data_IF_272251945494
#
_entry.id   IF_272251945494
#
_cell.length_a   1.000
_cell.length_b   1.000
_cell.length_c   1.000
_cell.angle_alpha   90.00
_cell.angle_beta   90.00
_cell.angle_gamma   90.00
#
_symmetry.space_group_name_H-M   'P 1'
#
loop_
_entity.id
_entity.type
_entity.pdbx_description
1 polymer ?
#
# COMPACT_ATOMS: atom_id res chain seq x y z
N UNK A 1 32.08 4.93 27.28
CA UNK A 1 30.50 3.79 26.99
C UNK A 1 30.50 5.41 26.35
N UNK A 2 30.42 5.61 25.05
CA UNK A 2 29.49 6.69 24.34
C UNK A 2 28.20 5.92 23.69
N UNK A 3 27.29 6.70 24.16
CA UNK A 3 25.84 6.94 24.14
C UNK A 3 25.73 7.40 22.93
N UNK A 4 25.53 6.20 21.88
CA UNK A 4 25.06 7.33 20.34
C UNK A 4 23.73 7.22 20.41
N UNK A 5 23.74 8.93 20.45
CA UNK A 5 22.18 8.96 19.91
C UNK A 5 21.67 8.87 18.75
N UNK A 6 21.69 7.88 17.60
CA UNK A 6 20.84 7.74 16.54
C UNK A 6 19.59 8.41 16.36
N UNK A 7 19.54 10.05 16.49
CA UNK A 7 17.81 10.19 16.28
C UNK A 7 18.22 9.48 14.81
N UNK A 8 17.08 8.67 14.66
CA UNK A 8 16.56 7.84 13.75
C UNK A 8 15.00 8.58 14.03
N UNK A 9 14.82 10.14 13.14
CA UNK A 9 13.97 10.08 12.65
C UNK A 9 12.89 9.33 11.72
N UNK A 10 12.10 8.09 12.86
CA UNK A 10 11.93 6.84 12.06
C UNK A 10 10.23 7.50 11.52
N UNK A 11 10.20 7.21 10.38
CA UNK A 11 9.24 7.07 9.47
C UNK A 11 8.41 6.90 9.70
N UNK A 12 6.93 6.81 10.78
CA UNK A 12 6.50 5.36 11.19
C UNK A 12 6.06 4.64 10.41
N UNK A 13 6.14 3.28 10.21
CA UNK A 13 5.71 2.29 9.40
C UNK A 13 4.82 1.74 9.54
N UNK A 14 3.69 1.07 8.64
CA UNK A 14 3.05 0.43 8.69
C UNK A 14 2.92 -0.85 9.50
N UNK A 15 2.20 -1.53 10.91
CA UNK A 15 2.65 -2.35 12.19
C UNK A 15 3.09 -3.76 10.78
N UNK A 16 2.03 -3.91 9.85
CA UNK A 16 2.29 -4.89 8.96
C UNK A 16 3.91 -5.13 8.09
N UNK A 17 4.34 -4.19 7.54
CA UNK A 17 5.94 -3.21 7.18
C UNK A 17 6.82 -3.74 8.03
N UNK A 18 6.52 -3.10 9.33
CA UNK A 18 7.77 -3.00 10.67
C UNK A 18 7.74 -4.57 10.86
N UNK A 19 6.70 -5.21 10.81
CA UNK A 19 7.52 -7.00 11.13
C UNK A 19 8.00 -7.37 10.24
N UNK A 20 7.70 -7.23 9.20
CA UNK A 20 8.05 -7.79 7.70
C UNK A 20 9.60 -8.10 7.79
N UNK A 21 10.02 -7.13 8.86
CA UNK A 21 11.73 -7.51 8.26
C UNK A 21 12.38 -6.12 7.56
N UNK A 22 13.86 -6.23 7.63
CA UNK A 22 14.99 -5.02 7.53
C UNK A 22 14.54 -5.13 5.71
N UNK A 23 14.61 -5.75 4.92
CA UNK A 23 14.25 -5.91 3.29
C UNK A 23 12.69 -5.25 3.32
N UNK A 24 11.69 -5.52 3.65
CA UNK A 24 10.20 -5.24 3.48
C UNK A 24 10.21 -3.64 3.88
N UNK A 25 10.98 -3.86 4.90
CA UNK A 25 10.87 -1.66 5.88
C UNK A 25 11.71 -1.09 4.33
N UNK A 26 12.83 -1.61 4.00
CA UNK A 26 13.73 -0.73 3.07
C UNK A 26 12.98 -0.58 1.73
N UNK A 27 12.71 -1.66 1.19
CA UNK A 27 11.41 -1.83 -0.54
C UNK A 27 10.54 -0.97 -0.45
N UNK A 28 10.03 -1.16 0.89
CA UNK A 28 8.52 -0.32 1.21
C UNK A 28 8.86 1.37 1.22
N UNK A 29 9.98 1.95 1.61
CA UNK A 29 10.58 3.16 1.68
C UNK A 29 11.44 3.56 0.06
N UNK A 30 11.86 2.58 -0.66
CA UNK A 30 12.80 2.92 -1.66
C UNK A 30 11.18 2.95 -2.64
N UNK A 31 10.31 2.36 -2.83
CA UNK A 31 8.99 2.22 -3.74
C UNK A 31 8.44 4.38 -3.54
N UNK A 32 8.54 4.43 -2.66
CA UNK A 32 8.18 5.89 -2.44
C UNK A 32 9.25 6.91 -3.10
N UNK A 33 10.52 7.00 -2.39
CA UNK A 33 11.30 7.72 -2.91
C UNK A 33 12.35 7.41 -4.34
N UNK A 34 12.26 6.14 -4.88
CA UNK A 34 12.90 5.59 -6.38
C UNK A 34 11.71 6.09 -7.13
N UNK A 35 10.66 5.45 -7.41
CA UNK A 35 9.78 4.88 -8.17
C UNK A 35 8.42 6.27 -8.82
N UNK A 36 8.66 7.32 -7.19
CA UNK A 36 7.48 8.40 -7.65
C UNK A 36 8.18 9.84 -7.41
N UNK A 37 8.50 10.45 -8.45
CA UNK A 37 9.21 12.02 -8.56
C UNK A 37 7.86 12.83 -8.07
N UNK A 38 7.10 12.95 -8.28
CA UNK A 38 5.44 14.00 -8.03
C UNK A 38 5.39 13.54 -6.51
N UNK A 39 5.50 14.77 -5.73
CA UNK A 39 5.38 14.69 -4.36
C UNK A 39 3.56 14.67 -4.16
N UNK A 40 2.83 15.23 -4.96
CA UNK A 40 1.30 14.79 -4.92
C UNK A 40 1.22 13.54 -4.62
N UNK A 41 1.96 12.53 -5.51
CA UNK A 41 1.27 11.51 -6.12
C UNK A 41 2.23 10.20 -5.26
N UNK A 42 3.12 10.47 -4.30
CA UNK A 42 3.84 10.09 -3.52
C UNK A 42 2.89 10.14 -2.30
N UNK A 43 2.37 11.58 -1.80
CA UNK A 43 1.75 11.75 -0.63
C UNK A 43 0.36 10.96 -0.89
N UNK A 44 -0.51 10.49 -2.08
CA UNK A 44 -1.25 9.94 -2.20
C UNK A 44 -1.45 8.65 -2.70
N UNK A 45 -0.26 7.90 -2.96
CA UNK A 45 0.70 6.33 -2.86
C UNK A 45 0.73 6.22 -1.53
N UNK A 46 1.34 7.25 -0.67
CA UNK A 46 2.06 6.41 1.10
C UNK A 46 0.84 6.66 1.64
N UNK A 47 -0.79 7.69 1.42
CA UNK A 47 -1.65 7.69 2.20
C UNK A 47 -2.69 6.12 2.07
N UNK A 48 -2.55 5.84 0.30
CA UNK A 48 -3.30 4.73 -0.09
C UNK A 48 -2.65 3.43 0.64
N UNK A 49 -1.41 3.21 0.37
CA UNK A 49 -0.93 1.90 1.10
C UNK A 49 -0.95 1.15 2.59
N UNK A 50 -0.49 2.72 3.12
CA UNK A 50 -0.93 2.96 4.59
C UNK A 50 -2.26 2.53 5.04
N UNK A 51 -3.24 3.41 4.16
CA UNK A 51 -4.82 2.54 4.35
C UNK A 51 -5.51 1.42 4.43
N UNK A 52 -4.74 0.65 3.09
CA UNK A 52 -4.48 -0.38 2.79
C UNK A 52 -4.41 -1.72 3.49
N UNK A 53 -2.70 -1.38 4.32
CA UNK A 53 -2.03 -2.24 5.15
C UNK A 53 -3.11 -2.11 6.48
N UNK A 54 -3.04 -1.16 7.18
CA UNK A 54 -4.05 -0.67 8.16
C UNK A 54 -5.39 -1.51 8.36
N UNK A 55 -6.11 -1.41 6.86
CA UNK A 55 -7.25 -1.96 6.86
C UNK A 55 -7.12 -3.44 7.11
N UNK A 56 -6.80 -4.05 6.02
CA UNK A 56 -6.19 -5.22 6.42
C UNK A 56 -5.58 -5.95 7.82
N UNK A 57 -4.11 -5.13 8.26
CA UNK A 57 -4.39 -5.57 9.66
C UNK A 57 -5.80 -5.63 10.89
N UNK A 58 -6.34 -4.29 10.42
CA UNK A 58 -7.78 -4.56 11.45
C UNK A 58 -9.07 -5.52 10.83
N UNK A 59 -8.89 -6.22 9.90
CA UNK A 59 -9.45 -7.36 9.15
C UNK A 59 -8.72 -8.69 9.41
N UNK A 60 -8.09 -8.57 10.72
CA UNK A 60 -7.10 -9.86 10.53
C UNK A 60 -5.94 -10.68 10.29
N UNK A 61 -5.66 -9.93 9.10
CA UNK A 61 -4.38 -10.12 8.53
C UNK A 61 -3.31 -9.67 9.30
N UNK A 62 -2.59 -10.81 9.75
CA UNK A 62 -1.39 -10.81 10.79
C UNK A 62 0.20 -10.76 9.85
N UNK A 63 0.31 -11.07 8.79
CA UNK A 63 1.51 -11.02 7.97
C UNK A 63 1.14 -10.24 6.96
N UNK A 64 2.44 -9.44 6.52
CA UNK A 64 2.37 -8.70 4.97
C UNK A 64 1.86 -10.05 3.89
N UNK A 65 2.67 -11.06 4.09
CA UNK A 65 2.36 -12.36 2.93
C UNK A 65 0.83 -12.94 2.96
N UNK A 66 0.64 -12.59 3.86
CA UNK A 66 -1.17 -13.29 3.90
C UNK A 66 -2.04 -12.20 3.49
N UNK A 67 -2.13 -11.27 2.63
CA UNK A 67 -2.50 -10.46 2.09
C UNK A 67 -3.11 -10.82 0.94
N UNK A 68 -4.42 -11.69 1.08
CA UNK A 68 -4.64 -12.31 -0.59
C UNK A 68 -5.85 -11.20 -1.18
N UNK A 69 -6.16 -11.87 -2.51
CA UNK A 69 -7.18 -10.84 -3.05
C UNK A 69 -8.32 -10.47 -2.54
N UNK A 70 -8.54 -11.27 -1.42
CA UNK A 70 -10.55 -10.98 -0.72
C UNK A 70 -9.44 -9.48 -0.26
N UNK A 71 -8.59 -9.67 0.30
CA UNK A 71 -8.80 -8.69 1.73
C UNK A 71 -9.12 -6.91 0.63
N UNK A 72 -7.96 -7.40 -0.65
CA UNK A 72 -7.80 -5.45 -1.12
C UNK A 72 -9.43 -5.84 -2.31
N UNK A 73 -10.47 -6.36 -2.45
CA UNK A 73 -11.26 -6.22 -2.81
C UNK A 73 -12.17 -6.12 -2.09
N UNK A 74 -12.27 -6.13 -0.59
CA UNK A 74 -13.40 -5.77 -0.28
C UNK A 74 -12.85 -4.49 0.84
N UNK A 75 -11.18 -3.92 1.18
CA UNK A 75 -10.83 -2.84 0.91
C UNK A 75 -11.55 -1.64 0.01
N UNK A 76 -11.32 -2.07 -1.05
CA UNK A 76 -12.14 -1.35 -2.29
C UNK A 76 -13.52 -1.02 -2.57
N UNK A 77 -14.28 -2.53 -1.91
CA UNK A 77 -15.83 -1.86 -1.75
C UNK A 77 -15.64 -1.37 -0.74
N UNK A 78 -15.23 -1.19 0.33
CA UNK A 78 -15.34 -0.16 1.55
C UNK A 78 -15.24 1.19 1.49
N UNK A 79 -13.61 1.95 0.19
CA UNK A 79 -13.72 2.83 -0.14
C UNK A 79 -14.86 3.12 -0.83
N UNK A 80 -15.43 2.52 -2.05
CA UNK A 80 -16.66 2.79 -2.95
C UNK A 80 -17.68 4.01 -2.37
N UNK A 81 -17.74 3.22 -1.15
CA UNK A 81 -19.29 3.47 -0.41
C UNK A 81 -18.90 5.21 -0.29
N UNK A 82 -17.49 5.32 0.06
CA UNK A 82 -17.52 7.77 0.30
C UNK A 82 -16.28 8.06 -0.67
N UNK A 83 -15.88 7.22 -1.26
CA UNK A 83 -15.40 8.01 -2.26
C UNK A 83 -15.64 8.12 -3.94
N UNK A 84 -15.32 8.95 -4.74
CA UNK A 84 -15.49 8.88 -6.02
C UNK A 84 -14.69 7.94 -6.55
N UNK A 85 -15.51 7.37 -8.10
CA UNK A 85 -14.84 6.45 -8.77
C UNK A 85 -13.36 7.12 -9.14
N UNK A 86 -12.83 7.85 -9.41
CA UNK A 86 -11.75 8.24 -9.60
C UNK A 86 -10.58 7.93 -8.40
N UNK A 87 -11.07 8.53 -7.64
CA UNK A 87 -9.98 8.27 -6.49
C UNK A 87 -9.97 7.05 -5.89
N UNK A 88 -11.30 6.16 -5.99
CA UNK A 88 -10.65 5.00 -5.70
C UNK A 88 -9.57 3.94 -7.09
N UNK A 89 -9.99 4.22 -8.14
CA UNK A 89 -9.11 3.80 -9.00
C UNK A 89 -7.54 4.34 -8.82
N UNK A 90 -7.53 5.42 -8.50
CA UNK A 90 -6.17 6.25 -8.22
C UNK A 90 -5.80 5.36 -6.92
N UNK A 91 -6.10 4.77 -5.56
CA UNK A 91 -6.24 4.12 -4.79
C UNK A 91 -5.99 2.73 -5.05
N UNK A 92 -6.13 2.09 -5.91
CA UNK A 92 -6.32 0.79 -6.10
C UNK A 92 -5.00 0.91 -7.37
N UNK A 93 -4.59 1.64 -7.96
CA UNK A 93 -3.49 2.03 -8.47
C UNK A 93 -2.47 1.96 -7.83
N UNK A 94 -2.02 2.74 -6.88
CA UNK A 94 -1.20 2.98 -5.91
C UNK A 94 -0.99 1.42 -5.14
N UNK A 95 -1.60 0.83 -4.54
CA UNK A 95 -1.76 -0.26 -4.22
C UNK A 95 -0.97 -1.52 -4.71
N UNK A 96 -1.58 -1.35 -5.94
CA UNK A 96 -1.31 -2.57 -6.95
C UNK A 96 0.49 -2.23 -7.38
N UNK A 97 1.09 -0.91 -7.98
CA UNK A 97 2.48 -0.79 -7.69
C UNK A 97 3.27 -0.91 -6.62
N UNK A 98 2.55 -0.86 -5.26
CA UNK A 98 2.99 -1.39 -4.26
C UNK A 98 4.05 -2.47 -4.26
N UNK A 99 2.70 -3.41 -4.76
CA UNK A 99 2.71 -4.70 -4.46
C UNK A 99 3.73 -5.04 -5.38
N UNK A 100 4.07 -5.04 -6.49
CA UNK A 100 4.24 -5.45 -7.66
C UNK A 100 5.92 -4.74 -7.42
N UNK A 101 6.22 -3.97 -6.92
CA UNK A 101 7.35 -3.13 -6.23
C UNK A 101 7.74 -4.22 -4.85
N UNK A 102 7.15 -4.85 -4.44
CA UNK A 102 7.61 -6.17 -3.35
C UNK A 102 7.70 -7.32 -3.71
N UNK A 103 7.33 -7.48 -5.09
CA UNK A 103 6.88 -8.54 -5.56
C UNK A 103 8.36 -8.40 -6.09
N UNK A 104 8.78 -8.19 -7.11
CA UNK A 104 10.08 -7.68 -8.07
C UNK A 104 11.23 -7.54 -6.79
N UNK A 105 11.06 -6.94 -5.46
CA UNK A 105 11.83 -7.01 -4.49
C UNK A 105 11.67 -8.21 -3.78
N UNK A 106 11.47 -9.17 -4.00
CA UNK A 106 11.24 -10.59 -3.21
C UNK A 106 11.05 -10.80 -2.12
N UNK A 107 9.74 -9.42 -1.54
CA UNK A 107 9.32 -9.61 0.02
C UNK A 107 8.10 -10.45 -0.03
N UNK A 108 7.25 -10.47 -1.20
CA UNK A 108 5.96 -11.31 -1.23
C UNK A 108 5.97 -11.74 -2.60
N UNK A 109 5.11 -13.12 -2.35
CA UNK A 109 5.39 -13.83 -3.97
C UNK A 109 4.79 -13.55 -4.56
N UNK A 110 3.28 -12.75 -4.71
CA UNK A 110 2.19 -12.61 -5.52
C UNK A 110 2.23 -11.03 -5.31
N UNK A 111 1.94 -10.53 -5.97
CA UNK A 111 1.01 -9.11 -6.05
C UNK A 111 -1.10 -9.61 -5.66
N UNK A 112 -1.01 -8.94 -4.47
CA UNK A 112 -2.86 -9.15 -4.02
C UNK A 112 -3.71 -8.68 -4.50
N UNK A 113 -3.19 -7.50 -5.21
CA UNK A 113 -4.23 -6.51 -5.79
C UNK A 113 -4.34 -6.63 -7.26
N UNK A 114 -3.52 -7.49 -8.13
CA UNK A 114 -3.33 -7.48 -9.65
C UNK A 114 -4.60 -8.27 -9.66
N UNK A 115 -5.52 -9.07 -9.59
CA UNK A 115 -7.06 -9.64 -9.83
C UNK A 115 -8.05 -8.88 -9.77
N UNK A 116 -7.96 -7.78 -8.18
CA UNK A 116 -8.78 -6.79 -8.16
C UNK A 116 -9.53 -5.97 -9.23
N UNK A 117 -10.58 -5.76 -9.00
CA UNK A 117 -11.28 -4.72 -10.29
C UNK A 117 -11.78 -3.60 -9.57
N UNK A 118 -11.47 -2.27 -10.21
CA UNK A 118 -11.15 -1.05 -9.55
C UNK A 118 -13.07 -0.87 -10.17
N UNK A 119 -13.58 0.29 -9.52
CA UNK A 119 -15.27 0.79 -10.27
C UNK A 119 -15.73 1.08 -11.31
N UNK A 120 -16.82 0.34 -12.00
CA UNK A 120 -17.14 0.80 -13.38
C UNK A 120 -16.89 2.11 -13.28
N UNK A 121 -16.47 2.60 -14.48
CA UNK A 121 -17.00 3.92 -15.07
C UNK A 121 -18.26 3.66 -15.51
N UNK A 122 -19.45 4.23 -15.35
CA UNK A 122 -20.73 5.02 -16.24
C UNK A 122 -20.25 6.37 -16.42
N UNK A 123 -19.65 6.67 -17.36
CA UNK A 123 -19.50 7.84 -17.77
C UNK A 123 -21.33 8.14 -18.01
N UNK A 124 -21.45 9.44 -17.66
CA UNK A 124 -23.06 9.91 -18.44
C UNK A 124 -22.04 10.82 -19.19
N UNK A 125 -22.60 10.53 -20.82
CA UNK A 125 -22.38 11.22 -21.91
C UNK A 125 -22.97 12.71 -21.73
N UNK A 126 -22.77 13.67 -21.75
CA UNK A 126 -23.26 14.91 -21.85
C UNK A 126 -22.60 15.26 -23.14
#
# INVERSE_FOLDING_TARGET
>A
MTSSLVLRSSVPLPPLIAQAGPQAQMRFLEFFAATIRNPNTRRAYAKAANDCLTWCLNHGVSHLSDIAPIHVAAWIETLSQSLSPPSVKQRLAAVRHLFDWLVTGQVIATNPAASVRGPAHSARQG
#
